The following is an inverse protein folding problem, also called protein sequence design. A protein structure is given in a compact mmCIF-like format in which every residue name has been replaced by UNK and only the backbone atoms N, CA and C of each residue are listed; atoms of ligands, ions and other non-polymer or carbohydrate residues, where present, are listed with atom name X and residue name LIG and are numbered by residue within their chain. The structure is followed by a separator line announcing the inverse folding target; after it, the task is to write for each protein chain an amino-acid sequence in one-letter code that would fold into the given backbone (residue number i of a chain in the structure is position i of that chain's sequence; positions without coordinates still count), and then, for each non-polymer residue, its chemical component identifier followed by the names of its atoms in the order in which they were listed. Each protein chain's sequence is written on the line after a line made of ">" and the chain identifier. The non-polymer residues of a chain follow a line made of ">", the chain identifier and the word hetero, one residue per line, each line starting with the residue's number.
data_IF_705459427159
#
_entry.id   IF_705459427159
#
_cell.length_a   1.000
_cell.length_b   1.000
_cell.length_c   1.000
_cell.angle_alpha   90.00
_cell.angle_beta   90.00
_cell.angle_gamma   90.00
#
_symmetry.space_group_name_H-M   'P 1'
#
loop_
_entity.id
_entity.type
_entity.pdbx_description
1 polymer ?
#
# COMPACT_ATOMS: atom_id res chain seq x y z
N UNK A 1 10.60 -14.81 39.75
CA UNK A 1 11.36 -15.14 38.73
C UNK A 1 11.08 -15.75 37.45
N UNK A 2 10.14 -15.00 36.79
CA UNK A 2 9.86 -15.45 35.35
C UNK A 2 9.79 -14.01 34.48
N UNK A 3 11.09 -13.66 34.17
CA UNK A 3 11.41 -12.88 32.77
C UNK A 3 10.53 -13.27 31.52
N UNK A 4 9.12 -13.27 31.74
CA UNK A 4 8.12 -13.34 30.65
C UNK A 4 8.54 -12.03 29.40
N UNK A 5 9.96 -11.77 29.11
CA UNK A 5 9.88 -11.28 27.47
C UNK A 5 9.00 -12.18 26.54
N UNK A 6 7.23 -11.33 26.73
CA UNK A 6 6.77 -11.49 25.77
C UNK A 6 7.83 -11.13 24.33
N UNK A 7 7.81 -11.57 23.36
CA UNK A 7 8.69 -10.98 21.94
C UNK A 7 8.05 -9.70 21.49
N UNK A 8 8.93 -8.93 21.91
CA UNK A 8 8.33 -7.32 21.70
C UNK A 8 8.27 -7.59 19.49
N UNK A 9 8.03 -7.69 19.26
CA UNK A 9 7.22 -7.70 17.92
C UNK A 9 7.50 -6.36 17.61
N UNK A 10 8.77 -5.96 16.67
CA UNK A 10 9.09 -4.89 16.94
C UNK A 10 7.67 -3.79 15.90
N UNK A 11 7.50 -2.44 16.60
CA UNK A 11 5.90 -2.13 15.89
C UNK A 11 5.81 -1.89 14.99
N UNK A 12 7.49 -1.93 13.90
CA UNK A 12 6.97 -1.52 12.46
C UNK A 12 6.42 -2.73 11.94
N UNK A 13 6.79 -3.84 12.36
CA UNK A 13 6.43 -5.28 12.00
C UNK A 13 4.96 -5.44 12.07
N UNK A 14 4.24 -4.82 12.81
CA UNK A 14 3.17 -4.87 13.05
C UNK A 14 2.11 -3.85 12.24
N UNK A 15 2.94 -2.83 12.13
CA UNK A 15 2.14 -1.84 11.07
C UNK A 15 2.45 -2.45 9.69
N UNK A 16 3.32 -2.82 9.19
CA UNK A 16 3.45 -3.35 7.70
C UNK A 16 2.96 -4.50 7.38
N UNK A 17 2.01 -5.09 8.71
CA UNK A 17 0.68 -6.42 8.45
C UNK A 17 -0.32 -5.29 8.19
N UNK A 18 -0.39 -4.38 9.38
CA UNK A 18 -1.90 -3.78 8.91
C UNK A 18 -1.91 -3.37 8.04
N UNK A 19 -1.12 -2.62 7.23
CA UNK A 19 -1.06 -1.48 5.78
C UNK A 19 -1.66 -2.84 4.84
N UNK A 20 -0.79 -3.88 4.61
CA UNK A 20 -1.15 -5.18 4.01
C UNK A 20 -2.56 -5.56 4.11
N UNK A 21 -2.79 -5.86 5.56
CA UNK A 21 -4.05 -6.62 5.94
C UNK A 21 -5.30 -5.61 5.25
N UNK A 22 -5.29 -4.27 5.73
CA UNK A 22 -6.01 -3.22 5.27
C UNK A 22 -6.13 -3.25 3.85
N UNK A 23 -5.52 -3.15 2.96
CA UNK A 23 -5.69 -3.31 1.13
C UNK A 23 -5.98 -4.41 0.84
N UNK A 24 -5.28 -5.85 1.54
CA UNK A 24 -6.20 -7.05 0.83
C UNK A 24 -7.33 -7.36 1.43
N UNK A 25 -7.77 -7.06 2.85
CA UNK A 25 -9.31 -7.14 3.46
C UNK A 25 -10.08 -6.06 2.58
N UNK A 26 -9.87 -4.76 2.17
CA UNK A 26 -10.59 -3.87 1.16
C UNK A 26 -10.88 -4.81 -0.35
N UNK A 27 -9.67 -5.15 -0.97
CA UNK A 27 -10.08 -5.77 -1.98
C UNK A 27 -10.48 -6.70 -1.94
N UNK A 28 -10.71 -7.78 -1.05
CA UNK A 28 -11.26 -9.00 -0.60
C UNK A 28 -13.09 -8.58 -0.21
N UNK A 29 -13.03 -7.48 0.64
CA UNK A 29 -14.49 -7.50 0.44
C UNK A 29 -14.96 -6.37 -0.90
N UNK A 30 -14.52 -5.81 -1.31
CA UNK A 30 -14.57 -5.49 -3.01
C UNK A 30 -15.81 -6.55 -3.93
N UNK A 31 -14.64 -7.62 -3.43
CA UNK A 31 -14.88 -9.19 -4.61
C UNK A 31 -16.12 -9.51 -4.09
N UNK A 32 -16.45 -9.59 -2.80
CA UNK A 32 -17.33 -10.26 -2.49
C UNK A 32 -18.52 -8.96 -2.42
N UNK A 33 -18.84 -8.11 -2.81
CA UNK A 33 -19.56 -7.25 -2.95
C UNK A 33 -19.96 -7.36 -4.42
N UNK A 34 -18.93 -7.44 -5.18
CA UNK A 34 -19.62 -7.79 -6.69
C UNK A 34 -19.66 -9.35 -7.17
N UNK A 35 -18.87 -10.01 -6.14
CA UNK A 35 -20.09 -11.64 -6.41
C UNK A 35 -21.55 -11.44 -6.06
N UNK A 36 -21.77 -10.46 -5.51
CA UNK A 36 -23.12 -10.24 -4.73
C UNK A 36 -24.06 -9.85 -6.04
N UNK A 37 -23.55 -9.32 -7.37
CA UNK A 37 -24.75 -8.58 -7.70
C UNK A 37 -24.96 -7.10 -7.64
N UNK A 38 -23.95 -6.84 -6.31
CA UNK A 38 -24.42 -5.37 -6.08
C UNK A 38 -23.30 -4.51 -6.87
N UNK A 39 -23.42 -3.73 -7.81
CA UNK A 39 -22.44 -2.90 -8.55
C UNK A 39 -22.96 -1.38 -8.21
N UNK A 40 -22.07 -0.84 -7.87
CA UNK A 40 -22.05 0.51 -8.00
C UNK A 40 -21.75 0.98 -9.30
N UNK A 41 -22.82 1.66 -10.19
CA UNK A 41 -22.66 2.19 -11.52
C UNK A 41 -22.31 3.10 -11.67
N UNK A 42 -20.90 2.92 -12.36
CA UNK A 42 -20.04 4.51 -13.05
C UNK A 42 -20.44 4.45 -13.95
N UNK A 43 -20.31 5.63 -14.79
CA UNK A 43 -20.24 5.59 -16.30
C UNK A 43 -18.75 5.46 -16.81
N UNK A 44 -18.84 5.50 -18.31
CA UNK A 44 -17.37 5.12 -18.98
C UNK A 44 -16.36 6.07 -18.86
N UNK A 45 -17.37 7.31 -18.86
CA UNK A 45 -16.42 8.65 -18.45
C UNK A 45 -15.88 9.19 -17.58
N UNK A 46 -16.52 8.46 -16.37
CA UNK A 46 -15.84 8.41 -15.20
C UNK A 46 -15.08 7.38 -14.68
N UNK A 47 -15.30 6.30 -14.78
CA UNK A 47 -13.99 5.50 -14.85
C UNK A 47 -12.80 5.52 -15.40
N UNK A 48 -13.05 6.11 -17.19
CA UNK A 48 -11.96 6.42 -17.79
C UNK A 48 -10.78 7.72 -16.91
N UNK A 49 -11.57 8.36 -16.41
CA UNK A 49 -11.04 9.79 -15.49
C UNK A 49 -10.44 9.32 -14.35
N UNK A 50 -10.76 8.18 -13.39
CA UNK A 50 -10.46 7.07 -12.60
C UNK A 50 -9.08 6.54 -12.54
N UNK A 51 -9.32 6.09 -14.01
CA UNK A 51 -8.10 5.74 -14.84
C UNK A 51 -6.78 5.97 -14.83
N UNK A 52 -7.33 7.73 -14.95
CA UNK A 52 -6.20 8.38 -15.37
C UNK A 52 -5.93 9.10 -14.60
N UNK A 53 -6.59 9.71 -13.39
CA UNK A 53 -5.77 9.57 -11.95
C UNK A 53 -4.71 8.78 -10.88
N UNK A 54 -5.32 7.13 -11.33
CA UNK A 54 -4.91 5.95 -10.75
C UNK A 54 -3.69 5.82 -11.38
N UNK A 55 -2.99 6.22 -13.25
CA UNK A 55 -1.63 6.25 -13.38
C UNK A 55 -0.99 7.27 -12.86
N UNK A 56 -1.87 8.89 -12.90
CA UNK A 56 -0.67 9.77 -12.24
C UNK A 56 -0.33 9.87 -10.92
N UNK A 57 -1.52 8.72 -9.93
CA UNK A 57 -1.07 8.67 -8.39
C UNK A 57 0.22 7.55 -8.45
N UNK A 58 0.01 6.05 -9.38
CA UNK A 58 1.65 5.57 -9.71
C UNK A 58 2.18 5.83 -9.82
N UNK A 59 2.70 7.05 -10.69
CA UNK A 59 3.43 7.80 -11.58
C UNK A 59 4.16 8.79 -10.11
N UNK A 60 3.56 9.40 -9.47
CA UNK A 60 3.31 10.11 -8.45
C UNK A 60 4.30 9.38 -7.38
N UNK A 61 3.74 8.25 -6.53
CA UNK A 61 4.21 7.08 -5.83
C UNK A 61 5.53 6.85 -5.81
N UNK A 62 5.58 6.23 -7.12
CA UNK A 62 6.82 5.71 -7.32
C UNK A 62 8.51 6.85 -7.90
N UNK A 63 8.15 8.22 -8.08
CA UNK A 63 8.70 9.42 -7.70
C UNK A 63 8.93 9.69 -6.46
N UNK A 64 8.50 9.38 -5.92
CA UNK A 64 8.40 9.99 -4.43
C UNK A 64 8.86 8.71 -3.80
N UNK A 65 8.72 7.47 -4.05
CA UNK A 65 9.39 6.20 -3.50
C UNK A 65 10.99 6.26 -3.80
N UNK A 66 11.28 6.57 -5.16
CA UNK A 66 12.69 7.04 -6.03
C UNK A 66 13.17 7.73 -5.15
N UNK A 67 12.80 9.12 -4.69
CA UNK A 67 13.36 10.55 -4.25
C UNK A 67 13.72 10.08 -2.75
N UNK A 68 12.94 9.58 -2.10
CA UNK A 68 12.87 8.78 -0.59
C UNK A 68 14.09 8.01 -0.57
N UNK A 69 14.26 7.17 -1.61
CA UNK A 69 15.38 6.04 -1.17
C UNK A 69 16.79 6.68 -2.02
N UNK A 70 16.75 7.68 -2.54
CA UNK A 70 17.87 8.73 -3.28
C UNK A 70 18.27 8.96 -1.64
N UNK A 71 17.40 10.17 -1.48
CA UNK A 71 17.59 11.32 -0.33
C UNK A 71 18.15 10.48 0.95
N UNK A 72 17.93 9.62 1.52
CA UNK A 72 17.64 9.09 2.94
C UNK A 72 18.58 7.62 2.96
N UNK A 73 19.04 7.46 1.71
CA UNK A 73 19.95 5.98 1.33
C UNK A 73 20.74 5.61 2.74
N UNK A 74 21.63 6.67 3.62
CA UNK A 74 22.28 6.42 4.61
C UNK A 74 21.37 5.76 6.06
N UNK A 75 20.26 6.72 5.90
CA UNK A 75 19.44 6.45 7.23
C UNK A 75 19.06 4.95 7.29
N UNK A 76 18.07 5.21 5.93
CA UNK A 76 17.75 3.94 5.68
C UNK A 76 18.69 2.28 6.31
N UNK A 77 19.65 2.24 5.55
CA UNK A 77 21.00 1.34 5.77
C UNK A 77 21.09 1.15 7.03
N UNK A 78 21.26 2.32 7.93
CA UNK A 78 21.39 2.37 9.44
C UNK A 78 20.30 2.57 9.67
N UNK A 79 19.24 1.91 9.43
CA UNK A 79 17.81 1.73 10.59
C UNK A 79 17.29 3.24 10.94
N UNK A 80 18.09 4.13 11.13
CA UNK A 80 18.11 5.03 11.97
C UNK A 80 16.52 5.67 11.91
N UNK A 81 16.04 6.08 11.06
CA UNK A 81 14.75 6.51 10.82
C UNK A 81 13.48 6.33 10.61
N UNK A 82 12.48 5.43 11.21
CA UNK A 82 11.36 4.75 11.29
C UNK A 82 10.03 5.53 11.23
N UNK A 83 10.62 6.68 10.68
CA UNK A 83 9.37 7.51 10.04
C UNK A 83 9.23 7.27 8.76
N UNK A 84 10.73 7.60 7.67
CA UNK A 84 10.81 7.61 6.28
C UNK A 84 10.27 6.34 6.06
N UNK A 85 10.31 5.12 6.86
CA UNK A 85 10.23 4.02 6.29
C UNK A 85 8.38 3.92 6.40
N UNK A 86 8.21 4.31 7.37
CA UNK A 86 6.46 4.82 7.47
C UNK A 86 5.88 5.46 6.45
N UNK A 87 6.34 6.39 6.15
CA UNK A 87 5.72 6.93 4.81
C UNK A 87 5.94 6.15 3.53
N UNK A 88 7.19 5.92 3.32
CA UNK A 88 7.73 4.55 2.53
C UNK A 88 6.26 3.79 2.12
N UNK A 89 5.81 3.16 3.27
CA UNK A 89 4.86 2.11 3.04
C UNK A 89 3.35 3.05 2.54
N UNK A 90 3.27 3.98 3.75
CA UNK A 90 1.59 4.39 3.18
C UNK A 90 1.97 4.89 1.98
N UNK A 91 2.99 5.75 1.43
CA UNK A 91 2.81 5.49 -0.17
C UNK A 91 2.27 5.04 -1.17
N UNK A 92 3.37 3.48 -0.87
CA UNK A 92 2.75 2.23 -1.35
C UNK A 92 1.50 1.64 -1.35
N UNK A 93 0.52 1.83 -0.24
CA UNK A 93 -0.69 1.08 0.47
C UNK A 93 -1.67 2.41 -0.06
N UNK A 94 -1.29 3.72 -0.08
CA UNK A 94 -2.16 4.94 -1.13
C UNK A 94 -2.71 4.29 -2.16
N UNK A 95 -1.64 3.92 -2.84
CA UNK A 95 -2.02 3.28 -4.42
C UNK A 95 -2.91 2.05 -4.16
N UNK A 96 -2.56 1.22 -3.28
CA UNK A 96 -3.61 0.33 -3.02
C UNK A 96 -4.91 0.04 -2.65
N UNK A 97 -5.21 1.38 -2.07
CA UNK A 97 -5.98 1.81 -1.60
C UNK A 97 -6.51 2.36 -2.87
N UNK A 98 -6.38 3.15 -3.30
CA UNK A 98 -6.80 4.07 -4.49
C UNK A 98 -7.34 2.82 -5.58
N UNK A 99 -6.35 1.98 -5.63
CA UNK A 99 -6.69 0.91 -7.22
C UNK A 99 -8.14 -0.26 -6.61
N UNK A 100 -8.52 -0.25 -4.98
CA UNK A 100 -9.18 -0.91 -4.19
C UNK A 100 -10.38 -0.20 -4.96
N UNK A 101 -10.81 0.79 -4.70
CA UNK A 101 -11.74 2.50 -5.15
C UNK A 101 -11.73 1.86 -6.68
N UNK A 102 -11.03 2.36 -7.03
CA UNK A 102 -11.36 1.51 -8.76
C UNK A 102 -11.83 0.42 -9.06
N UNK A 103 -11.63 -0.67 -8.26
CA UNK A 103 -11.94 -1.88 -8.33
C UNK A 103 -13.39 -2.18 -8.03
N UNK A 104 -13.65 -1.33 -6.77
CA UNK A 104 -14.98 -1.12 -6.20
C UNK A 104 -16.16 -0.83 -7.28
N UNK A 105 -15.79 0.34 -7.89
CA UNK A 105 -16.12 0.98 -8.49
C UNK A 105 -16.61 0.91 -10.18
N UNK A 106 -15.61 -0.22 -10.71
CA UNK A 106 -15.64 -0.42 -12.25
C UNK A 106 -15.30 -1.48 -12.38
N UNK A 107 -15.09 -2.82 -11.50
CA UNK A 107 -15.14 -4.11 -11.08
C UNK A 107 -13.65 -4.58 -11.90
N UNK A 108 -12.82 -3.61 -12.39
CA UNK A 108 -11.58 -3.63 -13.03
C UNK A 108 -10.62 -3.73 -11.89
N UNK A 109 -10.21 -5.31 -11.59
CA UNK A 109 -9.01 -5.38 -10.37
C UNK A 109 -7.43 -5.24 -11.02
N UNK A 110 -7.25 -4.20 -12.24
CA UNK A 110 -5.91 -3.88 -12.86
C UNK A 110 -5.27 -3.59 -12.04
N UNK A 111 -5.90 -2.06 -11.59
CA UNK A 111 -5.27 -0.99 -10.71
C UNK A 111 -5.04 -1.08 -9.02
N UNK A 112 -5.89 -1.95 -8.95
CA UNK A 112 -6.02 -2.93 -7.30
C UNK A 112 -4.20 -3.85 -7.03
N UNK A 113 -3.94 -4.46 -8.29
CA UNK A 113 -3.38 -5.48 -8.19
C UNK A 113 -1.76 -4.70 -8.72
N UNK A 114 -2.16 -3.80 -9.51
CA UNK A 114 -0.77 -2.78 -9.54
C UNK A 114 -0.77 -2.25 -8.36
N UNK A 115 -1.56 -1.37 -7.13
CA UNK A 115 -1.27 -0.98 -5.94
C UNK A 115 -0.86 -2.39 -5.29
N UNK A 116 -1.18 -3.59 -5.17
CA UNK A 116 -0.64 -4.53 -4.55
C UNK A 116 1.09 -4.76 -4.28
N UNK A 117 1.37 -4.53 -5.70
CA UNK A 117 2.99 -5.05 -6.38
C UNK A 117 3.56 -3.20 -5.56
N UNK A 118 2.66 -2.06 -5.97
CA UNK A 118 3.79 -1.16 -5.71
C UNK A 118 4.44 -1.14 -3.97
N UNK A 119 3.17 -1.50 -3.28
CA UNK A 119 3.17 -1.75 -1.86
C UNK A 119 4.21 -2.12 -1.34
N UNK A 120 4.33 -3.70 -1.88
CA UNK A 120 5.25 -4.76 -1.51
C UNK A 120 6.36 -3.98 -2.41
N UNK A 121 6.81 -3.39 -3.03
CA UNK A 121 7.70 -2.86 -3.77
C UNK A 121 8.06 -2.05 -2.90
N UNK A 122 7.22 -1.25 -2.13
CA UNK A 122 7.69 -0.01 -0.89
C UNK A 122 8.11 -0.88 0.34
N UNK A 123 7.37 -1.81 0.40
CA UNK A 123 7.87 -2.58 1.66
C UNK A 123 9.51 -3.39 1.78
N UNK A 124 9.65 -3.70 0.35
CA UNK A 124 11.20 -3.97 0.07
C UNK A 124 12.16 -3.21 -0.09
N UNK A 125 11.84 -1.82 -0.44
CA UNK A 125 12.49 -0.20 -0.82
C UNK A 125 12.80 0.28 0.59
N UNK A 126 12.27 -0.19 1.91
CA UNK A 126 12.06 0.34 3.21
C UNK A 126 11.64 -0.77 3.85
N UNK A 127 12.82 -1.50 4.15
CA UNK A 127 12.73 -2.60 4.93
C UNK A 127 12.99 -2.55 6.81
N UNK A 128 12.23 -2.94 7.26
CA UNK A 128 12.28 -2.90 8.65
C UNK A 128 13.56 -3.35 9.24
N UNK A 129 14.00 -2.18 10.18
CA UNK A 129 15.72 -2.50 10.52
C UNK A 129 16.04 -3.57 11.18
N UNK A 130 16.48 -4.44 11.29
CA UNK A 130 17.25 -5.68 12.01
C UNK A 130 17.89 -5.03 13.05
N UNK A 131 17.36 -4.57 14.15
CA UNK A 131 18.07 -4.48 15.66
C UNK A 131 18.84 -5.69 16.00
#
# INVERSE_FOLDING_TARGET
>A
MTDERTPQIPPLAMIRLAFLGGVLLFGATTWYVHRGGQLPVTTADAAAQLRLVGYALWIGAVTVLIGLRLKFARELERGTNPTIVLIGWAVGESVGLFGGVYYWLTDNRSLWLAGIVAMIVSFVLFPVPRR
#
